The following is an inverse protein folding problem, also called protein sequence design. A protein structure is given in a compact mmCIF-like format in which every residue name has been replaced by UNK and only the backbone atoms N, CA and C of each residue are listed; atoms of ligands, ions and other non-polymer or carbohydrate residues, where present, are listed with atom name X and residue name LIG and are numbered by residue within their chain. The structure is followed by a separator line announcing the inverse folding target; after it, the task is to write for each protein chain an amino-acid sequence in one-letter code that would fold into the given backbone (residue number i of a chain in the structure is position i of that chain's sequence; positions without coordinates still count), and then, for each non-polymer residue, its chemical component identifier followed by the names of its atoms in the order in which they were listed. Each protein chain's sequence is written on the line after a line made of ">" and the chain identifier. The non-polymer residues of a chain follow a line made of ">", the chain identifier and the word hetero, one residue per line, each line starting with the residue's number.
data_IF_308765440420
#
_entry.id   IF_308765440420
#
_cell.length_a   1.000
_cell.length_b   1.000
_cell.length_c   1.000
_cell.angle_alpha   90.00
_cell.angle_beta   90.00
_cell.angle_gamma   90.00
#
_symmetry.space_group_name_H-M   'P 1'
#
loop_
_entity.id
_entity.type
_entity.pdbx_description
1 polymer ?
#
# COMPACT_ATOMS: atom_id res chain seq x y z
N UNK A 1 -12.99 13.92 -10.68
CA UNK A 1 -12.92 14.09 -9.66
C UNK A 1 -13.84 13.37 -8.78
N UNK A 2 -14.02 12.65 -7.71
CA UNK A 2 -15.11 12.47 -7.41
C UNK A 2 -15.51 13.28 -6.22
N UNK A 3 -16.73 14.32 -6.04
CA UNK A 3 -17.49 15.53 -5.13
C UNK A 3 -18.29 14.57 -4.21
N UNK A 4 -18.69 13.34 -4.31
CA UNK A 4 -19.32 12.56 -3.31
C UNK A 4 -19.21 11.55 -2.81
N UNK A 5 -19.31 11.21 -1.93
CA UNK A 5 -18.88 9.68 -1.08
C UNK A 5 -19.98 8.57 -1.67
N UNK A 6 -18.85 7.45 -2.23
CA UNK A 6 -19.84 6.73 -3.00
C UNK A 6 -20.69 5.56 -1.96
N UNK A 7 -21.81 5.09 -1.98
CA UNK A 7 -22.19 3.99 -1.21
C UNK A 7 -21.30 2.96 -1.62
N UNK A 8 -21.39 2.09 -0.63
CA UNK A 8 -20.62 0.46 -0.70
C UNK A 8 -21.36 0.06 -1.68
N UNK A 9 -22.81 0.23 -1.91
CA UNK A 9 -23.14 -1.32 -3.29
C UNK A 9 -22.68 -0.37 -4.46
N UNK A 10 -22.33 0.89 -5.03
CA UNK A 10 -21.83 1.25 -5.84
C UNK A 10 -20.17 0.99 -6.31
N UNK A 11 -19.73 0.92 -5.09
CA UNK A 11 -18.30 1.00 -4.98
C UNK A 11 -18.45 -0.96 -5.24
N UNK A 12 -18.97 -1.53 -4.91
CA UNK A 12 -18.99 -3.17 -5.18
C UNK A 12 -19.26 -3.20 -6.17
N UNK A 13 -20.10 -2.74 -6.94
CA UNK A 13 -20.91 -2.90 -8.30
C UNK A 13 -19.41 -2.36 -9.10
N UNK A 14 -18.58 -1.68 -8.69
CA UNK A 14 -17.86 -1.10 -9.94
C UNK A 14 -16.49 -1.93 -9.72
N UNK A 15 -16.51 -2.93 -8.53
CA UNK A 15 -15.27 -3.53 -8.43
C UNK A 15 -15.54 -4.80 -8.89
N UNK A 16 -16.98 -5.09 -9.15
CA UNK A 16 -17.10 -6.50 -9.63
C UNK A 16 -16.33 -7.06 -11.00
N UNK A 17 -16.67 -5.74 -11.72
CA UNK A 17 -15.76 -5.94 -13.32
C UNK A 17 -14.22 -6.22 -13.25
N UNK A 18 -13.70 -5.18 -12.38
CA UNK A 18 -12.06 -5.24 -11.76
C UNK A 18 -11.76 -6.25 -11.44
N UNK A 19 -12.63 -7.33 -10.45
CA UNK A 19 -12.33 -8.25 -10.02
C UNK A 19 -11.93 -9.65 -11.41
N UNK A 20 -13.51 -9.27 -12.20
CA UNK A 20 -13.83 -10.46 -13.12
C UNK A 20 -12.28 -10.69 -14.19
N UNK A 21 -11.92 -9.10 -14.52
CA UNK A 21 -11.03 -9.47 -15.91
C UNK A 21 -9.89 -9.16 -14.83
N UNK A 22 -9.53 -9.30 -13.79
CA UNK A 22 -7.76 -9.81 -13.08
C UNK A 22 -7.98 -10.97 -13.04
N UNK A 23 -8.86 -12.00 -12.72
CA UNK A 23 -9.47 -12.94 -12.27
C UNK A 23 -9.58 -14.30 -13.28
N UNK A 24 -10.39 -13.71 -13.95
CA UNK A 24 -11.07 -14.42 -15.13
C UNK A 24 -10.75 -14.33 -16.32
N UNK A 25 -10.27 -12.91 -16.60
CA UNK A 25 -10.04 -12.06 -18.16
C UNK A 25 -11.88 -11.50 -18.78
N UNK A 26 -13.05 -11.83 -17.83
CA UNK A 26 -14.59 -11.72 -17.55
C UNK A 26 -14.94 -10.12 -17.02
N UNK A 27 -15.92 -9.91 -17.50
CA UNK A 27 -16.43 -9.12 -16.68
C UNK A 27 -17.19 -9.74 -15.31
N UNK A 28 -17.39 -10.62 -14.59
CA UNK A 28 -17.68 -11.40 -13.54
C UNK A 28 -16.47 -12.64 -13.91
N UNK A 29 -16.53 -12.88 -12.17
CA UNK A 29 -15.93 -14.03 -11.60
C UNK A 29 -16.69 -14.91 -10.43
N UNK A 30 -16.88 -16.16 -10.36
CA UNK A 30 -16.67 -16.70 -9.31
C UNK A 30 -16.08 -16.81 -8.36
N UNK A 31 -16.38 -17.43 -6.99
CA UNK A 31 -15.31 -17.68 -5.76
C UNK A 31 -14.32 -18.43 -6.21
N UNK A 32 -14.56 -19.26 -7.57
CA UNK A 32 -13.33 -20.30 -6.95
C UNK A 32 -12.35 -19.71 -8.71
N UNK A 33 -12.77 -18.46 -9.09
CA UNK A 33 -11.67 -17.44 -10.42
C UNK A 33 -10.36 -17.44 -9.03
N UNK A 34 -11.07 -16.52 -8.32
CA UNK A 34 -10.16 -15.56 -7.43
C UNK A 34 -9.01 -16.24 -6.34
N UNK A 35 -8.00 -16.09 -6.72
CA UNK A 35 -6.75 -16.98 -6.07
C UNK A 35 -6.79 -16.30 -4.82
N UNK A 36 -6.75 -14.60 -4.89
CA UNK A 36 -6.47 -14.43 -3.51
C UNK A 36 -7.57 -13.44 -3.40
N UNK A 37 -7.76 -13.13 -1.82
CA UNK A 37 -8.39 -12.11 -1.60
C UNK A 37 -8.41 -10.78 -1.88
N UNK A 38 -9.17 -10.42 -2.99
CA UNK A 38 -8.81 -8.76 -3.46
C UNK A 38 -8.45 -7.86 -2.15
N UNK A 39 -8.89 -7.59 -1.08
CA UNK A 39 -8.61 -6.63 0.14
C UNK A 39 -6.84 -6.91 0.17
N UNK A 40 -6.02 -8.02 -0.03
CA UNK A 40 -4.80 -8.26 -0.35
C UNK A 40 -4.60 -7.93 -1.81
N UNK A 41 -4.80 -8.10 -2.80
CA UNK A 41 -4.69 -7.39 -4.09
C UNK A 41 -4.44 -6.17 -3.72
N UNK A 42 -5.32 -5.35 -2.78
CA UNK A 42 -5.37 -3.96 -2.98
C UNK A 42 -3.71 -3.13 -1.97
N UNK A 43 -3.49 -3.92 -1.44
CA UNK A 43 -2.33 -3.48 -0.40
C UNK A 43 -1.21 -2.92 -1.39
N UNK A 44 -0.48 -2.30 -0.96
CA UNK A 44 0.50 -1.58 -1.36
C UNK A 44 2.07 -2.73 -1.59
N UNK A 45 2.71 -2.91 -3.07
CA UNK A 45 4.09 -3.47 -3.12
C UNK A 45 4.59 -3.79 -2.01
N UNK A 46 4.71 -2.60 -1.35
CA UNK A 46 5.84 -2.57 0.05
C UNK A 46 4.70 -3.33 0.60
N UNK A 47 3.50 -3.55 1.21
CA UNK A 47 2.97 -4.10 2.07
C UNK A 47 2.47 -5.72 1.93
N UNK A 48 3.25 -5.95 0.38
CA UNK A 48 3.30 -7.52 -0.09
C UNK A 48 1.91 -7.44 -0.33
N UNK A 49 1.03 -6.64 -1.04
CA UNK A 49 0.24 -6.35 -2.01
C UNK A 49 0.32 -6.26 -3.81
N UNK A 50 -0.72 -6.03 -4.62
CA UNK A 50 -0.32 -6.05 -6.01
C UNK A 50 -0.33 -4.37 -5.98
N UNK A 51 -0.74 -3.56 -5.41
CA UNK A 51 -0.79 -1.96 -5.71
C UNK A 51 -1.71 -2.05 -6.38
N UNK A 52 -3.02 -2.61 -6.24
CA UNK A 52 -4.69 -2.23 -6.70
C UNK A 52 -4.67 -1.47 -6.02
N UNK A 53 -5.61 -0.18 -6.71
CA UNK A 53 -6.55 1.12 -5.72
C UNK A 53 -7.21 0.16 -4.87
N UNK A 54 -7.55 0.81 -3.96
CA UNK A 54 -8.67 0.69 -3.23
C UNK A 54 -9.92 1.53 -3.63
N UNK A 55 -10.92 0.95 -4.12
CA UNK A 55 -11.86 2.46 -4.24
C UNK A 55 -12.45 3.36 -3.34
N UNK A 56 -12.79 2.18 -2.06
CA UNK A 56 -13.42 2.72 -0.87
C UNK A 56 -12.53 4.35 -0.82
N UNK A 57 -10.93 3.47 0.02
CA UNK A 57 -10.52 4.60 0.44
C UNK A 57 -9.80 5.89 -0.73
N UNK A 58 -9.75 5.53 -2.24
CA UNK A 58 -9.58 6.20 -3.07
C UNK A 58 -10.75 7.65 -3.23
N UNK A 59 -11.89 6.73 -3.10
CA UNK A 59 -12.92 8.07 -3.06
C UNK A 59 -12.99 8.47 -1.93
N UNK A 60 -12.32 8.45 -0.83
CA UNK A 60 -11.86 8.94 0.16
C UNK A 60 -11.50 9.96 0.26
N UNK A 61 -10.29 9.70 0.11
CA UNK A 61 -8.89 10.46 -0.38
C UNK A 61 -9.04 11.33 -1.55
N UNK A 62 -10.28 11.10 -2.91
CA UNK A 62 -10.40 12.22 -3.32
C UNK A 62 -11.61 13.49 -2.43
N UNK A 63 -12.22 12.95 -1.77
CA UNK A 63 -13.51 13.89 -1.24
C UNK A 63 -12.14 14.54 -0.02
N UNK A 64 -11.23 13.92 1.04
CA UNK A 64 -10.25 14.62 1.82
C UNK A 64 -9.23 16.14 0.71
N UNK A 65 -9.18 15.43 -0.42
CA UNK A 65 -7.91 16.67 -1.53
C UNK A 65 -9.52 18.00 -1.70
N UNK A 66 -10.59 17.46 -1.61
CA UNK A 66 -12.07 18.72 -1.71
C UNK A 66 -12.03 19.52 -0.47
N UNK A 67 -11.98 18.90 0.43
CA UNK A 67 -11.51 18.98 2.09
C UNK A 67 -10.69 20.19 2.29
N UNK A 68 -9.61 19.47 1.61
CA UNK A 68 -8.44 20.79 1.63
C UNK A 68 -8.34 21.72 1.11
N UNK A 69 -9.32 21.97 -0.31
CA UNK A 69 -9.62 23.09 -0.48
C UNK A 69 -10.14 23.97 -0.34
N UNK A 70 -11.02 23.56 0.95
CA UNK A 70 -12.12 24.44 1.28
C UNK A 70 -10.93 25.23 2.64
N UNK A 71 -9.79 24.51 3.44
CA UNK A 71 -9.25 25.26 4.11
C UNK A 71 -8.13 25.58 3.88
N UNK A 72 -7.91 25.09 2.48
CA UNK A 72 -6.64 26.51 1.92
C UNK A 72 -6.99 27.96 0.64
N UNK A 73 -8.40 28.16 1.34
CA UNK A 73 -8.49 29.25 0.59
C UNK A 73 -9.24 29.37 -1.17
N UNK A 74 -9.11 28.20 -1.45
CA UNK A 74 -8.62 27.97 -2.79
C UNK A 74 -10.23 28.31 -3.64
N UNK A 75 -10.66 29.38 -4.82
CA UNK A 75 -11.72 29.15 -5.12
C UNK A 75 -11.81 28.49 -6.87
N UNK A 76 -12.85 27.90 -6.61
CA UNK A 76 -13.35 26.99 -7.69
C UNK A 76 -14.67 26.97 -7.57
N UNK A 77 -15.73 26.27 -8.27
CA UNK A 77 -17.11 26.30 -8.87
C UNK A 77 -17.41 25.21 -7.56
N UNK A 78 -16.86 24.35 -7.23
CA UNK A 78 -17.56 23.73 -5.81
C UNK A 78 -17.28 24.47 -4.72
N UNK A 79 -15.79 24.94 -4.79
CA UNK A 79 -15.75 25.30 -3.30
C UNK A 79 -16.58 26.76 -2.92
N UNK A 80 -16.93 27.60 -4.36
CA UNK A 80 -17.31 28.21 -4.24
C UNK A 80 -19.08 28.29 -3.94
N UNK A 81 -19.32 27.48 -4.46
CA UNK A 81 -20.87 26.97 -4.11
C UNK A 81 -20.57 26.50 -2.66
N UNK A 82 -19.74 25.58 -2.30
CA UNK A 82 -19.93 24.90 -0.33
C UNK A 82 -20.14 26.32 0.15
N UNK A 83 -18.84 27.67 0.22
CA UNK A 83 -19.15 28.39 0.91
C UNK A 83 -19.81 29.20 1.04
N UNK A 84 -20.96 29.13 -0.14
CA UNK A 84 -21.89 30.46 -0.59
C UNK A 84 -23.43 29.59 0.22
N UNK A 85 -23.53 28.29 0.12
CA UNK A 85 -24.38 27.51 1.43
C UNK A 85 -24.36 27.75 2.52
N UNK A 86 -23.04 26.88 2.69
CA UNK A 86 -22.80 26.84 4.30
C UNK A 86 -22.32 27.67 5.08
N UNK A 87 -21.30 28.51 4.36
CA UNK A 87 -20.63 29.43 5.57
C UNK A 87 -21.52 30.88 5.19
N UNK A 88 -22.28 31.05 3.81
CA UNK A 88 -23.29 31.97 4.20
C UNK A 88 -24.54 31.94 4.73
N UNK A 89 -24.95 30.60 5.71
CA UNK A 89 -25.77 30.28 6.45
C UNK A 89 -26.78 30.47 6.02
N UNK A 90 -27.23 29.83 4.51
CA UNK A 90 -28.27 29.79 3.53
C UNK A 90 -28.42 28.40 3.50
N UNK A 91 -28.31 27.64 4.34
CA UNK A 91 -28.77 26.09 4.30
C UNK A 91 -29.72 25.99 5.42
N UNK A 92 -30.80 26.05 5.30
CA UNK A 92 -31.85 25.58 6.36
C UNK A 92 -31.56 23.93 6.28
N UNK A 93 -30.42 23.08 5.97
CA UNK A 93 -30.61 21.98 6.36
C UNK A 93 -29.10 20.97 5.79
N UNK A 94 -28.97 20.14 6.26
CA UNK A 94 -27.69 19.11 5.77
C UNK A 94 -27.55 18.48 4.94
N UNK A 95 -27.53 18.80 3.86
CA UNK A 95 -27.23 18.47 2.24
C UNK A 95 -26.22 17.03 2.55
N UNK A 96 -26.49 16.00 1.97
CA UNK A 96 -26.34 14.37 2.51
C UNK A 96 -24.76 14.64 1.81
N UNK A 97 -24.26 15.84 0.83
CA UNK A 97 -22.60 16.41 0.34
C UNK A 97 -22.11 16.71 1.37
N UNK A 98 -22.94 18.03 2.68
CA UNK A 98 -21.95 18.51 3.45
C UNK A 98 -22.21 17.72 4.72
N UNK A 99 -23.20 16.64 5.33
CA UNK A 99 -22.74 15.83 6.10
C UNK A 99 -21.89 14.73 5.74
N UNK A 100 -21.25 14.44 4.87
CA UNK A 100 -20.14 13.21 4.36
C UNK A 100 -18.93 14.72 4.54
N UNK A 101 -19.06 15.85 4.00
CA UNK A 101 -17.95 16.63 4.53
C UNK A 101 -17.52 16.75 5.91
N UNK A 102 -18.22 17.36 6.97
CA UNK A 102 -18.31 17.31 8.05
C UNK A 102 -17.81 16.16 8.84
N UNK A 103 -18.19 15.23 8.27
CA UNK A 103 -17.92 13.78 8.65
C UNK A 103 -16.51 13.55 8.47
N UNK A 104 -15.55 13.84 7.19
CA UNK A 104 -14.85 13.87 6.89
C UNK A 104 -13.68 15.22 7.31
N UNK A 105 -13.92 16.08 8.21
CA UNK A 105 -13.25 17.20 8.77
C UNK A 105 -12.54 16.66 10.01
N UNK A 106 -12.85 15.61 10.77
CA UNK A 106 -12.02 15.25 12.22
C UNK A 106 -10.87 14.05 11.25
N UNK A 107 -11.10 13.32 10.41
CA UNK A 107 -10.12 12.88 10.07
C UNK A 107 -9.13 13.39 9.54
N UNK A 108 -9.99 14.46 8.68
CA UNK A 108 -8.68 15.08 7.80
C UNK A 108 -7.57 16.09 8.88
N UNK A 109 -8.09 16.73 9.66
CA UNK A 109 -7.82 17.37 10.52
C UNK A 109 -6.27 16.09 11.23
N UNK A 110 -6.55 15.13 11.57
CA UNK A 110 -5.67 14.39 11.94
C UNK A 110 -4.70 13.81 10.90
N UNK A 111 -4.44 13.77 9.55
CA UNK A 111 -3.53 13.56 8.55
C UNK A 111 -3.04 14.48 8.25
N UNK A 112 -3.26 16.33 8.71
CA UNK A 112 -2.81 17.03 8.24
C UNK A 112 -1.98 17.83 9.30
N UNK A 113 -0.42 18.64 8.74
CA UNK A 113 -0.45 19.53 9.75
C UNK A 113 0.17 20.52 8.80
N UNK A 114 0.15 21.80 9.64
CA UNK A 114 -0.18 23.27 9.55
C UNK A 114 1.07 23.95 9.52
N UNK A 115 1.64 25.07 8.99
CA UNK A 115 2.37 26.30 9.34
C UNK A 115 1.46 27.25 9.44
N UNK A 116 1.49 27.83 10.54
CA UNK A 116 0.98 29.09 10.92
C UNK A 116 1.15 30.29 9.60
N UNK A 117 0.27 30.99 9.01
CA UNK A 117 0.23 32.11 8.18
C UNK A 117 -0.35 33.07 9.40
N UNK A 118 -1.66 33.64 8.64
CA UNK A 118 -2.94 34.61 9.40
C UNK A 118 -3.52 34.08 10.65
N UNK A 119 -3.43 32.74 10.24
CA UNK A 119 -3.99 31.53 11.22
C UNK A 119 -5.87 31.67 11.49
N UNK A 120 -6.07 32.64 10.16
CA UNK A 120 -7.74 32.65 10.03
C UNK A 120 -8.36 31.07 9.83
N UNK A 121 -7.53 30.27 9.39
CA UNK A 121 -8.12 28.75 8.35
C UNK A 121 -7.93 27.93 9.71
N UNK A 122 -6.90 27.94 10.25
CA UNK A 122 -6.57 27.03 11.61
C UNK A 122 -7.22 27.00 12.75
N UNK A 123 -8.12 25.99 12.65
CA UNK A 123 -8.53 26.09 14.76
C UNK A 123 -7.13 25.70 15.47
N UNK A 124 -7.42 26.71 16.73
CA UNK A 124 -6.55 26.66 17.92
C UNK A 124 -6.77 25.33 18.89
N UNK A 125 -7.62 24.59 18.69
CA UNK A 125 -7.52 23.26 19.33
C UNK A 125 -7.62 21.84 18.75
N UNK A 126 -7.86 21.77 17.52
CA UNK A 126 -7.98 20.57 16.39
C UNK A 126 -6.89 20.64 15.82
N UNK A 127 -5.87 21.18 15.10
CA UNK A 127 -5.08 21.23 14.09
C UNK A 127 -3.69 21.18 14.87
N UNK A 128 -3.02 20.78 13.93
CA UNK A 128 -1.44 20.22 14.35
C UNK A 128 -0.76 21.22 13.70
N UNK A 129 -0.80 22.84 14.74
CA UNK A 129 -0.36 23.39 14.18
C UNK A 129 0.85 24.44 15.52
N UNK A 130 0.94 23.41 16.28
CA UNK A 130 2.16 23.88 17.50
C UNK A 130 3.01 22.23 17.12
N UNK A 131 4.48 22.39 18.41
CA UNK A 131 5.09 21.57 17.94
C UNK A 131 4.66 20.69 19.14
N UNK A 132 4.01 20.42 20.17
CA UNK A 132 3.20 19.66 20.76
C UNK A 132 1.81 18.73 20.39
N UNK A 133 2.15 18.99 19.04
CA UNK A 133 0.45 18.07 18.32
C UNK A 133 -0.24 19.04 18.26
N UNK A 134 -1.48 17.89 18.53
CA UNK A 134 -2.75 19.11 19.18
C UNK A 134 -3.08 19.38 20.04
N UNK A 135 -3.22 20.21 20.51
CA UNK A 135 -3.74 21.23 21.67
C UNK A 135 -4.73 20.47 22.46
N UNK A 136 -5.93 19.80 22.07
CA UNK A 136 -6.54 19.37 23.12
C UNK A 136 -6.18 17.82 23.51
N UNK A 137 -5.25 17.18 22.92
CA UNK A 137 -4.81 16.17 23.04
C UNK A 137 -3.38 16.57 24.27
N UNK A 138 -2.81 17.48 24.37
CA UNK A 138 -1.83 17.71 24.56
C UNK A 138 -1.86 18.23 26.02
N UNK A 139 -3.08 19.55 26.24
CA UNK A 139 -3.59 19.96 27.10
C UNK A 139 -4.92 19.83 27.96
N UNK A 140 -5.39 18.39 28.50
CA UNK A 140 -7.04 18.07 27.74
C UNK A 140 -7.49 19.02 29.02
N UNK A 141 -6.66 19.41 30.58
CA UNK A 141 -7.81 20.26 31.36
C UNK A 141 -7.89 21.76 30.93
N UNK A 142 -7.38 22.21 30.36
CA UNK A 142 -7.67 22.96 30.07
C UNK A 142 -8.72 23.49 29.10
N UNK A 143 -8.72 22.11 27.68
CA UNK A 143 -9.28 22.02 26.48
C UNK A 143 -11.08 22.21 27.44
N UNK A 144 -11.24 21.47 28.34
CA UNK A 144 -12.18 20.87 28.65
C UNK A 144 -13.10 22.50 29.50
N UNK A 145 -12.51 23.68 29.83
CA UNK A 145 -12.44 24.50 30.32
C UNK A 145 -12.77 25.76 29.19
N UNK A 146 -12.66 25.32 27.78
CA UNK A 146 -13.12 26.36 26.80
C UNK A 146 -14.64 26.03 26.51
N UNK A 147 -14.94 27.73 25.97
CA UNK A 147 -16.15 27.94 25.93
C UNK A 147 -16.08 28.36 24.11
N UNK A 148 -15.55 28.40 23.61
CA UNK A 148 -15.32 28.09 21.92
C UNK A 148 -14.28 27.17 21.41
N UNK A 149 -14.73 25.31 21.32
CA UNK A 149 -13.72 24.65 21.04
C UNK A 149 -13.31 25.11 19.19
N UNK A 150 -14.09 25.93 18.77
CA UNK A 150 -13.94 25.55 17.79
C UNK A 150 -13.10 26.84 16.67
N UNK A 151 -12.76 27.69 17.59
CA UNK A 151 -11.96 29.20 17.41
C UNK A 151 -10.40 28.85 16.68
N UNK A 152 -10.79 29.98 15.85
CA UNK A 152 -9.52 30.04 15.30
C UNK A 152 -8.16 30.75 15.89
N UNK A 153 -6.88 30.42 15.62
CA UNK A 153 -5.46 30.67 16.03
C UNK A 153 -5.60 31.98 15.98
N UNK A 154 -5.91 33.10 14.84
CA UNK A 154 -6.26 34.77 14.69
C UNK A 154 -7.32 35.16 15.84
N UNK A 155 -8.42 34.48 16.08
CA UNK A 155 -9.19 34.92 17.08
C UNK A 155 -8.52 34.93 18.07
N UNK A 156 -7.67 33.72 18.53
CA UNK A 156 -7.66 33.58 20.26
C UNK A 156 -6.12 34.38 20.25
N UNK A 157 -5.44 34.50 19.66
CA UNK A 157 -3.82 35.55 19.15
C UNK A 157 -4.85 36.68 19.43
N UNK A 158 -5.41 37.35 18.42
CA UNK A 158 -6.17 38.59 18.35
C UNK A 158 -6.78 39.42 19.85
N UNK A 159 -7.47 38.24 20.58
CA UNK A 159 -8.22 38.32 21.95
C UNK A 159 -6.71 38.62 23.29
N UNK A 160 -5.07 38.70 22.76
CA UNK A 160 -4.73 38.71 23.89
C UNK A 160 -3.72 37.22 24.30
N UNK A 161 -4.61 36.00 23.97
CA UNK A 161 -4.16 34.64 24.12
C UNK A 161 -5.57 34.15 24.14
N UNK A 162 -6.16 32.91 25.49
CA UNK A 162 -7.18 32.69 26.16
C UNK A 162 -6.83 33.69 27.03
N UNK A 163 -8.06 34.58 26.96
CA UNK A 163 -8.45 35.39 28.22
C UNK A 163 -9.34 34.55 28.72
N UNK A 164 -10.06 35.42 30.12
CA UNK A 164 -11.16 35.07 30.79
C UNK A 164 -12.52 34.90 30.04
N UNK A 165 -13.08 35.46 28.93
CA UNK A 165 -13.80 35.67 27.92
C UNK A 165 -13.94 34.35 27.11
N UNK A 166 -12.99 33.28 27.09
CA UNK A 166 -12.84 32.30 25.79
C UNK A 166 -12.81 31.00 26.69
N UNK A 167 -12.76 31.04 28.47
CA UNK A 167 -13.02 30.29 29.45
C UNK A 167 -13.92 30.23 30.21
N UNK A 168 -14.37 28.77 31.28
CA UNK A 168 -15.25 29.09 32.15
C UNK A 168 -14.61 29.66 33.12
N UNK A 169 -15.29 30.80 33.95
CA UNK A 169 -15.00 31.29 34.93
C UNK A 169 -14.17 30.86 36.38
N UNK A 170 -13.90 29.25 36.22
CA UNK A 170 -13.15 28.64 37.44
C UNK A 170 -12.87 27.45 36.80
N UNK A 171 -11.06 27.65 36.82
CA UNK A 171 -10.67 27.04 36.36
C UNK A 171 -10.09 25.50 37.35
N UNK A 172 -10.08 24.55 37.23
CA UNK A 172 -9.15 23.54 38.03
C UNK A 172 -7.91 23.76 38.31
N UNK A 173 -7.00 23.93 38.77
CA UNK A 173 -5.30 23.60 39.12
C UNK A 173 -4.83 23.18 38.25
N UNK A 174 -5.19 21.95 37.83
CA UNK A 174 -4.43 21.42 36.55
C UNK A 174 -5.06 22.10 35.26
N UNK A 175 -6.14 22.60 35.10
CA UNK A 175 -6.31 23.64 33.87
C UNK A 175 -5.62 24.91 34.12
N UNK A 176 -5.47 25.79 35.18
CA UNK A 176 -4.48 26.87 35.62
C UNK A 176 -3.11 26.37 35.06
N UNK A 177 -2.48 25.33 35.57
CA UNK A 177 -1.08 24.90 35.68
C UNK A 177 -1.16 24.82 33.54
N UNK A 178 -2.18 24.07 33.11
CA UNK A 178 -2.07 24.05 31.46
C UNK A 178 -1.95 25.43 30.90
N UNK A 179 -2.93 26.08 31.82
CA UNK A 179 -3.00 27.87 30.57
C UNK A 179 -1.80 28.49 30.74
N UNK A 180 -1.12 28.55 31.90
CA UNK A 180 0.20 29.30 32.51
C UNK A 180 1.76 28.60 31.17
N UNK A 181 1.77 27.53 31.29
CA UNK A 181 2.44 26.40 30.13
C UNK A 181 2.25 27.01 28.57
N UNK A 182 1.05 27.32 28.23
CA UNK A 182 0.23 27.76 27.13
C UNK A 182 0.69 29.01 27.08
N UNK A 183 0.20 30.03 28.16
CA UNK A 183 0.65 31.41 27.81
C UNK A 183 1.83 31.51 27.60
N UNK A 184 3.11 31.21 27.85
CA UNK A 184 5.00 31.19 27.69
C UNK A 184 4.45 30.44 26.23
N UNK A 185 4.14 29.37 25.55
CA UNK A 185 4.31 28.66 24.37
C UNK A 185 3.99 29.94 23.31
N UNK A 186 2.75 30.79 23.58
CA UNK A 186 2.41 31.45 22.19
C UNK A 186 2.18 32.76 22.79
N UNK A 187 3.22 33.44 23.64
CA UNK A 187 3.87 34.64 22.93
C UNK A 187 5.41 34.43 22.44
N UNK A 188 5.46 33.41 22.55
CA UNK A 188 6.60 33.28 21.38
C UNK A 188 6.33 32.76 19.86
N UNK A 189 4.74 32.75 19.52
CA UNK A 189 3.71 32.66 18.40
C UNK A 189 3.98 34.05 17.44
N UNK A 190 4.13 34.28 16.57
CA UNK A 190 3.89 35.28 15.80
C UNK A 190 3.02 34.90 14.37
N UNK A 191 1.91 35.85 14.24
CA UNK A 191 1.33 35.71 12.92
C UNK A 191 2.12 36.31 11.54
N UNK A 192 1.54 35.73 10.22
CA UNK A 192 2.37 36.59 9.45
C UNK A 192 0.81 37.20 8.21
N UNK A 193 1.43 37.85 7.47
CA UNK A 193 0.66 37.89 6.81
C UNK A 193 0.71 37.73 5.48
N UNK A 194 0.72 36.02 5.46
CA UNK A 194 -0.03 35.02 4.32
C UNK A 194 -0.52 33.82 5.18
N UNK A 195 -0.98 33.55 4.03
CA UNK A 195 -2.09 32.35 4.31
C UNK A 195 -1.41 31.07 4.98
N UNK A 196 -1.77 30.25 6.41
CA UNK A 196 -2.03 29.19 6.54
C UNK A 196 -1.27 27.90 5.19
N UNK A 197 -0.43 27.68 5.77
CA UNK A 197 -0.56 26.21 4.99
C UNK A 197 -0.55 25.29 5.24
N UNK A 198 -1.45 23.96 4.38
CA UNK A 198 -1.64 22.61 5.32
C UNK A 198 -1.07 21.64 4.44
N UNK A 199 -0.23 20.61 5.02
CA UNK A 199 -0.22 19.69 4.14
C UNK A 199 -0.53 17.96 4.95
N UNK A 200 0.01 17.02 4.36
CA UNK A 200 -0.73 15.84 4.60
C UNK A 200 0.93 15.09 5.61
N UNK A 201 0.73 14.57 6.31
CA UNK A 201 1.88 14.32 6.94
C UNK A 201 2.38 13.04 5.93
N UNK A 202 3.86 12.81 6.29
CA UNK A 202 4.81 12.59 5.07
C UNK A 202 4.60 13.08 3.77
N UNK A 203 3.79 14.51 3.83
CA UNK A 203 3.86 14.62 1.89
C UNK A 203 4.62 15.80 1.51
N UNK A 204 4.57 16.06 0.28
CA UNK A 204 4.79 17.38 0.23
C UNK A 204 4.23 18.63 0.95
N UNK A 205 5.05 19.57 0.90
CA UNK A 205 4.13 20.91 1.29
C UNK A 205 3.31 22.01 0.67
N UNK A 206 4.25 21.76 -0.75
CA UNK A 206 3.93 22.39 -1.75
C UNK A 206 2.82 22.22 -2.16
N UNK A 207 2.14 20.93 -2.41
CA UNK A 207 1.35 20.46 -3.25
C UNK A 207 0.45 19.38 -3.42
N UNK A 208 0.12 19.45 -2.16
CA UNK A 208 -0.94 18.10 -1.67
C UNK A 208 -1.62 17.16 -2.94
N UNK A 209 -2.10 15.99 -2.89
CA UNK A 209 -2.74 15.57 -3.78
C UNK A 209 -3.52 14.73 -3.64
N UNK A 210 -4.79 13.89 -4.16
CA UNK A 210 -5.51 12.98 -3.48
C UNK A 210 -4.43 11.89 -3.36
N UNK A 211 -3.17 11.46 -3.85
CA UNK A 211 -2.60 10.43 -3.86
C UNK A 211 -1.99 10.68 -2.34
N UNK A 212 -1.62 11.64 -1.75
CA UNK A 212 -0.83 11.76 -0.31
C UNK A 212 -2.19 11.59 0.58
N UNK A 213 -3.68 12.12 0.67
CA UNK A 213 -4.07 11.56 1.09
C UNK A 213 -4.64 9.86 1.08
N UNK A 214 -4.86 9.28 -0.05
CA UNK A 214 -4.61 7.87 -0.53
C UNK A 214 -3.91 7.04 0.15
N UNK A 215 -2.68 7.38 0.40
CA UNK A 215 -1.30 6.70 0.97
C UNK A 215 -1.75 6.87 2.45
N UNK A 216 -1.73 8.45 3.61
CA UNK A 216 -2.40 8.44 4.51
C UNK A 216 -3.17 7.71 4.97
N UNK A 217 -4.37 7.68 4.29
CA UNK A 217 -5.31 6.76 5.06
C UNK A 217 -5.38 5.65 4.77
N UNK A 218 -4.30 4.55 4.21
CA UNK A 218 -3.48 3.02 4.22
C UNK A 218 -2.92 2.97 5.34
N UNK A 219 -3.79 2.39 6.38
CA UNK A 219 -2.84 1.54 7.18
C UNK A 219 -2.02 0.75 6.90
N UNK A 220 -0.56 0.85 7.29
CA UNK A 220 0.85 0.12 6.80
C UNK A 220 0.78 -0.80 7.51
N UNK A 221 0.79 -1.68 7.29
CA UNK A 221 0.78 -3.43 8.26
C UNK A 221 1.97 -4.12 7.99
N UNK A 222 3.25 -3.18 7.86
CA UNK A 222 4.30 -3.99 7.54
C UNK A 222 4.76 -4.87 6.25
N UNK A 223 5.48 -4.91 5.69
CA UNK A 223 5.61 -5.58 4.48
C UNK A 223 6.00 -6.88 4.96
N UNK A 224 5.57 -8.14 4.35
CA UNK A 224 5.97 -9.66 4.70
C UNK A 224 7.67 -9.82 3.98
N UNK A 225 8.34 -10.88 4.60
CA UNK A 225 9.43 -10.77 4.07
C UNK A 225 9.32 -11.09 2.54
N UNK A 226 10.21 -10.65 1.64
CA UNK A 226 10.59 -10.84 0.15
C UNK A 226 9.22 -9.96 -0.50
N UNK A 227 8.70 -8.42 0.28
CA UNK A 227 7.84 -8.38 -0.36
C UNK A 227 9.10 -7.23 -1.95
N UNK A 228 10.45 -7.00 -1.70
CA UNK A 228 10.87 -6.15 -2.60
C UNK A 228 11.54 -7.17 -3.52
N UNK A 229 11.91 -8.36 -3.24
CA UNK A 229 12.12 -9.73 -4.14
C UNK A 229 11.29 -9.82 -5.32
N UNK A 230 9.61 -9.46 -4.71
CA UNK A 230 8.74 -10.25 -5.65
C UNK A 230 8.53 -8.48 -7.22
N UNK A 231 8.99 -7.67 -6.53
CA UNK A 231 8.86 -6.44 -7.47
C UNK A 231 10.02 -5.59 -7.81
N UNK A 232 11.20 -5.66 -7.29
CA UNK A 232 12.44 -5.52 -7.64
C UNK A 232 13.13 -6.51 -8.34
N UNK A 233 12.95 -6.71 -9.74
CA UNK A 233 13.05 -7.56 -10.43
C UNK A 233 13.30 -7.41 -12.30
N UNK A 234 13.59 -8.59 -13.14
CA UNK A 234 13.65 -7.93 -14.06
C UNK A 234 12.69 -8.80 -14.96
N UNK A 235 11.95 -9.96 -14.27
CA UNK A 235 10.86 -10.45 -14.90
C UNK A 235 9.65 -10.21 -15.69
N UNK A 236 9.05 -10.15 -16.19
CA UNK A 236 7.74 -9.94 -16.97
C UNK A 236 6.49 -9.81 -16.03
N UNK A 237 5.72 -8.69 -15.82
CA UNK A 237 4.83 -8.90 -14.70
C UNK A 237 3.92 -9.75 -14.57
N UNK A 238 3.21 -10.73 -15.50
CA UNK A 238 2.87 -12.03 -15.74
C UNK A 238 3.60 -13.19 -14.60
N UNK A 239 4.71 -12.76 -14.12
CA UNK A 239 5.78 -13.76 -13.50
C UNK A 239 5.74 -13.21 -12.21
N UNK A 240 5.90 -11.57 -12.06
CA UNK A 240 6.14 -11.27 -10.80
C UNK A 240 4.47 -11.57 -10.21
N UNK A 241 2.93 -11.26 -10.92
CA UNK A 241 1.91 -11.67 -10.37
C UNK A 241 1.67 -13.33 -10.13
N UNK A 242 2.83 -13.96 -10.70
CA UNK A 242 2.92 -15.48 -10.38
C UNK A 242 3.57 -15.68 -9.20
N UNK A 243 4.75 -15.20 -9.04
CA UNK A 243 5.44 -15.13 -7.88
C UNK A 243 4.89 -14.68 -6.56
N UNK A 244 3.91 -13.44 -6.83
CA UNK A 244 3.36 -12.87 -5.86
C UNK A 244 2.17 -14.29 -5.20
N UNK A 245 0.91 -14.74 -6.10
CA UNK A 245 0.15 -16.04 -5.65
C UNK A 245 1.29 -16.87 -5.03
N UNK A 246 2.08 -17.61 -5.31
CA UNK A 246 3.08 -18.47 -4.95
C UNK A 246 3.42 -18.69 -3.39
N UNK A 247 3.92 -17.03 -3.04
CA UNK A 247 4.08 -16.67 -1.65
C UNK A 247 2.88 -16.79 -0.98
N UNK A 248 1.67 -16.43 -1.68
CA UNK A 248 0.49 -16.43 -0.48
C UNK A 248 0.07 -17.77 -0.34
N UNK A 249 0.64 -19.44 -0.94
CA UNK A 249 0.62 -20.21 -1.25
C UNK A 249 -1.00 -20.69 -1.74
N UNK A 250 -1.09 -19.78 -2.65
CA UNK A 250 -2.19 -19.68 -3.55
C UNK A 250 -2.11 -19.98 -4.96
N UNK A 251 -1.14 -20.87 -5.70
CA UNK A 251 -0.63 -21.06 -6.57
C UNK A 251 -1.92 -22.24 -6.92
N UNK A 252 -2.35 -22.91 -7.71
CA UNK A 252 -3.04 -24.09 -8.16
C UNK A 252 -2.35 -25.17 -8.64
N UNK A 253 -1.69 -25.64 -7.85
CA UNK A 253 -1.57 -26.81 -7.36
C UNK A 253 -2.27 -28.01 -7.44
N UNK A 254 -2.15 -29.18 -8.00
CA UNK A 254 -3.17 -30.16 -8.19
C UNK A 254 -3.69 -30.82 -6.76
N UNK A 255 -2.94 -30.31 -5.72
CA UNK A 255 -3.70 -30.83 -4.18
C UNK A 255 -3.79 -29.63 -3.22
N UNK A 256 -3.90 -28.77 -4.62
CA UNK A 256 -4.85 -27.22 -4.13
C UNK A 256 -6.36 -27.38 -5.14
N UNK A 257 -6.16 -27.81 -6.11
CA UNK A 257 -7.12 -28.23 -6.82
C UNK A 257 -8.24 -28.98 -6.29
N UNK A 258 -7.57 -30.16 -5.99
CA UNK A 258 -8.12 -31.50 -5.29
C UNK A 258 -9.06 -31.10 -4.14
N UNK A 259 -7.93 -30.28 -3.67
CA UNK A 259 -9.21 -29.67 -2.10
C UNK A 259 -10.40 -28.35 -2.13
N UNK A 260 -10.32 -28.31 -3.54
CA UNK A 260 -11.82 -27.23 -4.12
C UNK A 260 -11.95 -28.65 -5.07
N UNK A 261 -12.51 -29.33 -5.25
CA UNK A 261 -13.64 -30.21 -5.98
C UNK A 261 -12.65 -30.92 -6.97
N UNK A 262 -11.73 -30.49 -7.72
CA UNK A 262 -11.20 -31.22 -8.76
C UNK A 262 -10.83 -32.36 -8.95
N UNK A 263 -11.75 -33.20 -9.85
CA UNK A 263 -11.46 -34.99 -9.93
C UNK A 263 -10.61 -35.12 -10.80
N UNK A 264 -9.47 -34.11 -10.83
CA UNK A 264 -8.13 -34.76 -11.25
C UNK A 264 -6.74 -35.86 -10.16
N UNK A 265 -6.09 -36.49 -10.66
CA UNK A 265 -5.30 -36.73 -9.31
C UNK A 265 -4.43 -35.42 -8.72
N UNK A 266 -4.44 -35.78 -7.55
CA UNK A 266 -3.49 -34.53 -6.53
C UNK A 266 -2.24 -34.46 -6.69
N UNK A 267 -1.43 -35.93 -7.33
CA UNK A 267 -0.12 -36.31 -7.81
C UNK A 267 1.14 -35.34 -8.52
N UNK A 268 1.66 -35.09 -7.84
CA UNK A 268 3.03 -34.44 -8.42
C UNK A 268 3.44 -35.08 -9.89
N UNK A 269 3.15 -33.88 -11.08
CA UNK A 269 3.86 -34.80 -12.52
C UNK A 269 4.47 -35.33 -12.31
N UNK A 270 6.13 -34.40 -11.51
CA UNK A 270 7.30 -34.78 -11.75
C UNK A 270 7.65 -36.03 -10.81
N UNK A 271 6.81 -36.48 -10.04
CA UNK A 271 6.97 -37.47 -8.71
C UNK A 271 5.50 -38.29 -8.44
N UNK A 272 5.07 -38.94 -9.82
CA UNK A 272 3.65 -39.38 -8.82
C UNK A 272 3.77 -40.43 -7.84
N UNK A 273 2.32 -39.98 -7.28
CA UNK A 273 2.30 -41.01 -5.74
C UNK A 273 2.38 -39.58 -4.82
N UNK A 274 2.79 -39.05 -4.38
CA UNK A 274 2.82 -37.93 -3.95
C UNK A 274 2.50 -36.53 -4.01
N UNK A 275 1.54 -36.10 -2.88
CA UNK A 275 0.28 -34.98 -3.47
C UNK A 275 1.40 -33.58 -3.76
N UNK A 276 0.99 -32.99 -5.08
CA UNK A 276 1.69 -31.81 -5.28
C UNK A 276 1.52 -30.22 -4.56
N UNK A 277 1.99 -30.38 -3.30
CA UNK A 277 1.87 -28.75 -2.38
C UNK A 277 2.98 -28.17 -2.95
N UNK A 278 2.87 -27.32 -2.36
CA UNK A 278 3.83 -25.69 -2.86
C UNK A 278 5.37 -26.14 -2.71
N UNK A 279 5.22 -26.54 -1.47
CA UNK A 279 6.49 -27.33 -0.64
C UNK A 279 7.35 -27.96 -1.37
N UNK A 280 6.50 -29.09 -1.76
CA UNK A 280 6.58 -29.67 -2.58
C UNK A 280 7.36 -29.80 -3.64
N UNK A 281 6.35 -28.96 -4.82
CA UNK A 281 6.42 -28.92 -6.04
C UNK A 281 8.27 -27.89 -6.32
N UNK A 282 7.98 -27.15 -5.44
CA UNK A 282 9.58 -26.21 -5.90
C UNK A 282 10.79 -26.43 -5.31
N UNK A 283 10.77 -27.06 -4.07
CA UNK A 283 11.93 -27.20 -2.96
C UNK A 283 11.94 -28.59 -2.67
N UNK A 284 10.70 -29.64 -2.19
CA UNK A 284 11.64 -31.54 -1.46
C UNK A 284 11.14 -32.21 -3.06
N UNK A 285 10.91 -31.64 -4.02
CA UNK A 285 10.36 -32.91 -5.08
C UNK A 285 12.05 -33.52 -5.27
N UNK A 286 11.75 -34.94 -5.22
CA UNK A 286 13.04 -35.90 -5.48
C UNK A 286 13.79 -35.73 -7.24
N UNK A 287 12.58 -35.66 -7.67
CA UNK A 287 13.22 -35.00 -9.53
C UNK A 287 14.05 -33.73 -9.35
N UNK A 288 13.65 -33.06 -8.71
CA UNK A 288 13.73 -31.55 -9.09
C UNK A 288 15.85 -31.52 -7.74
N UNK A 289 15.76 -32.74 -7.28
CA UNK A 289 16.72 -32.45 -6.32
C UNK A 289 17.93 -31.85 -7.04
N UNK A 290 18.46 -32.88 -7.93
CA UNK A 290 19.67 -32.60 -8.86
C UNK A 290 19.72 -30.78 -9.39
N UNK A 291 18.45 -30.83 -9.78
CA UNK A 291 18.23 -28.74 -10.07
C UNK A 291 18.92 -27.98 -8.81
N UNK A 292 18.06 -28.05 -7.50
CA UNK A 292 18.60 -27.53 -6.82
C UNK A 292 20.24 -27.47 -6.21
N UNK A 293 20.57 -28.71 -5.84
CA UNK A 293 21.95 -28.98 -5.57
C UNK A 293 23.14 -28.55 -6.54
N UNK A 294 22.90 -28.18 -7.82
CA UNK A 294 23.30 -27.43 -9.05
C UNK A 294 23.40 -25.92 -8.90
N UNK A 295 22.24 -25.45 -8.29
CA UNK A 295 22.01 -24.00 -8.55
C UNK A 295 22.49 -23.46 -7.16
N UNK A 296 22.75 -24.34 -6.12
CA UNK A 296 22.86 -23.84 -4.66
C UNK A 296 24.25 -25.16 -4.21
N UNK A 297 25.66 -25.71 -4.82
CA UNK A 297 26.16 -26.67 -4.40
C UNK A 297 26.72 -25.87 -3.04
N UNK A 298 27.13 -24.68 -2.41
CA UNK A 298 27.63 -24.44 -1.16
C UNK A 298 26.87 -24.31 0.06
N UNK A 299 25.24 -23.97 -0.65
CA UNK A 299 24.10 -24.10 0.17
C UNK A 299 23.51 -25.36 1.09
N UNK A 300 22.39 -25.42 2.23
CA UNK A 300 21.67 -26.47 2.56
C UNK A 300 20.56 -26.56 1.44
N UNK A 301 20.39 -27.29 1.82
CA UNK A 301 19.18 -27.95 0.61
C UNK A 301 17.68 -26.96 0.79
N UNK A 302 17.17 -26.02 0.40
CA UNK A 302 15.89 -25.20 0.99
C UNK A 302 14.79 -25.90 1.21
N UNK A 303 13.96 -25.34 2.82
CA UNK A 303 13.33 -26.11 3.27
C UNK A 303 11.63 -25.55 2.67
N UNK A 304 11.73 -23.84 2.09
CA UNK A 304 10.92 -23.33 1.93
C UNK A 304 11.00 -22.20 0.60
N UNK A 305 10.06 -22.09 -0.26
CA UNK A 305 10.24 -21.14 -1.41
C UNK A 305 11.08 -20.04 -0.78
N UNK A 306 10.12 -19.21 -0.04
CA UNK A 306 11.31 -18.04 0.54
C UNK A 306 12.58 -18.20 0.68
N UNK A 307 12.78 -19.73 1.44
CA UNK A 307 14.83 -19.70 1.53
C UNK A 307 15.41 -20.30 0.62
N UNK A 308 14.66 -20.98 -0.34
CA UNK A 308 15.20 -21.15 -1.55
C UNK A 308 15.43 -20.20 -2.71
N UNK A 309 14.61 -18.97 -2.09
CA UNK A 309 15.33 -17.79 -2.84
C UNK A 309 15.95 -16.48 -2.15
N UNK A 310 16.01 -16.68 -0.81
CA UNK A 310 17.29 -16.84 -0.10
C UNK A 310 18.54 -16.69 -0.47
N UNK A 311 18.30 -18.51 -0.19
CA UNK A 311 19.91 -19.09 -0.67
C UNK A 311 20.32 -18.54 -2.38
N UNK A 312 19.01 -18.38 -3.35
CA UNK A 312 19.35 -18.11 -4.51
C UNK A 312 20.33 -16.85 -4.20
N UNK A 313 19.98 -15.94 -3.44
CA UNK A 313 20.02 -14.74 -3.58
C UNK A 313 21.65 -13.93 -3.23
N UNK A 314 21.72 -15.33 -1.94
CA UNK A 314 23.05 -15.82 -1.70
C UNK A 314 24.44 -15.90 -2.36
N UNK A 315 24.23 -16.78 -3.60
CA UNK A 315 25.10 -16.94 -4.68
C UNK A 315 25.68 -15.60 -5.35
N UNK A 316 25.02 -14.28 -5.37
CA UNK A 316 25.54 -13.53 -6.04
C UNK A 316 26.07 -12.40 -4.87
N UNK A 317 27.07 -11.74 -5.52
CA UNK A 317 27.76 -10.93 -4.59
C UNK A 317 27.16 -9.64 -3.81
N UNK A 318 26.34 -9.05 -4.98
CA UNK A 318 25.32 -7.75 -4.71
C UNK A 318 23.68 -8.43 -4.77
N UNK A 319 23.28 -7.74 -3.73
CA UNK A 319 21.77 -8.30 -3.40
C UNK A 319 20.69 -7.41 -4.98
N UNK A 320 19.60 -7.75 -5.32
CA UNK A 320 18.28 -6.80 -5.46
C UNK A 320 18.36 -6.85 -6.95
N UNK A 321 18.40 -6.45 -7.68
CA UNK A 321 17.46 -6.75 -9.40
C UNK A 321 18.00 -8.10 -9.81
N UNK A 322 19.07 -8.50 -9.94
CA UNK A 322 20.03 -9.87 -10.68
C UNK A 322 19.54 -10.90 -9.76
N UNK A 323 20.21 -11.23 -8.37
CA UNK A 323 19.70 -12.34 -7.62
C UNK A 323 17.83 -12.97 -7.78
N UNK A 324 17.09 -11.51 -7.61
CA UNK A 324 15.70 -11.75 -7.83
C UNK A 324 15.46 -12.22 -9.17
N UNK A 325 15.93 -11.63 -10.17
CA UNK A 325 15.35 -11.98 -11.62
C UNK A 325 16.07 -13.89 -11.64
N UNK A 326 17.41 -14.19 -11.63
CA UNK A 326 17.23 -15.64 -11.34
C UNK A 326 16.55 -16.36 -10.30
N UNK A 327 16.30 -15.91 -9.46
CA UNK A 327 14.62 -17.00 -8.15
C UNK A 327 14.04 -17.23 -8.63
N UNK A 328 13.85 -15.92 -9.67
CA UNK A 328 12.28 -15.97 -10.83
C UNK A 328 12.25 -16.91 -11.66
N UNK A 329 13.20 -16.36 -12.64
CA UNK A 329 13.16 -17.69 -13.76
C UNK A 329 13.45 -18.91 -13.66
N UNK A 330 14.04 -19.15 -12.23
CA UNK A 330 14.23 -21.06 -11.83
C UNK A 330 12.49 -21.94 -11.16
N UNK A 331 11.70 -20.71 -10.88
CA UNK A 331 10.63 -20.50 -9.79
C UNK A 331 9.60 -20.85 -11.16
N UNK A 332 9.77 -20.01 -12.12
CA UNK A 332 8.99 -19.98 -12.91
C UNK A 332 8.31 -20.82 -14.52
N UNK A 333 9.97 -21.24 -14.74
CA UNK A 333 10.44 -22.60 -15.42
C UNK A 333 9.78 -23.77 -14.46
N UNK A 334 9.96 -24.18 -13.39
CA UNK A 334 9.44 -25.32 -12.73
C UNK A 334 7.94 -25.39 -12.77
N UNK A 335 7.48 -23.99 -12.95
CA UNK A 335 5.62 -24.03 -13.00
C UNK A 335 5.63 -24.07 -14.16
N UNK A 336 6.27 -23.87 -15.32
CA UNK A 336 5.78 -23.88 -16.79
C UNK A 336 6.03 -25.32 -17.12
N UNK A 337 7.36 -25.87 -17.02
CA UNK A 337 7.70 -27.67 -17.08
C UNK A 337 6.62 -28.54 -16.28
N UNK A 338 6.31 -28.36 -15.08
CA UNK A 338 4.84 -28.82 -14.52
C UNK A 338 3.76 -28.25 -15.58
N UNK A 339 2.97 -27.44 -15.70
CA UNK A 339 2.13 -27.18 -16.99
C UNK A 339 2.14 -27.94 -18.43
N UNK A 340 3.19 -27.96 -18.50
CA UNK A 340 3.40 -28.55 -19.86
C UNK A 340 3.49 -30.18 -19.81
N UNK A 341 3.69 -30.82 -18.74
CA UNK A 341 3.34 -32.38 -18.44
C UNK A 341 2.17 -32.19 -18.33
N UNK A 342 1.72 -31.46 -17.60
CA UNK A 342 -0.09 -31.64 -17.15
C UNK A 342 -0.99 -31.46 -18.70
N UNK A 343 -0.66 -30.38 -19.09
CA UNK A 343 -1.95 -29.75 -20.17
C UNK A 343 -1.32 -30.21 -21.56
N UNK A 344 0.08 -30.53 -21.82
CA UNK A 344 0.57 -30.77 -23.12
C UNK A 344 1.12 -32.28 -23.48
N UNK A 345 1.31 -32.95 -22.31
CA UNK A 345 1.62 -34.33 -21.94
C UNK A 345 3.10 -34.29 -22.10
N UNK A 346 3.73 -33.47 -22.13
CA UNK A 346 4.98 -33.11 -22.69
C UNK A 346 6.10 -33.77 -21.29
N UNK A 347 7.71 -34.45 -21.89
CA UNK A 347 8.25 -35.04 -20.69
C UNK A 347 9.18 -33.76 -20.62
N UNK A 348 9.33 -32.99 -19.38
CA UNK A 348 10.55 -32.21 -19.00
C UNK A 348 11.71 -33.00 -18.60
N UNK A 349 12.49 -33.29 -18.99
CA UNK A 349 14.00 -33.54 -18.40
C UNK A 349 14.77 -31.89 -17.62
N UNK A 350 15.64 -32.76 -16.64
CA UNK A 350 16.24 -31.12 -15.91
C UNK A 350 17.12 -30.99 -16.70
N UNK A 351 17.72 -31.42 -17.80
CA UNK A 351 18.50 -31.04 -18.70
C UNK A 351 17.48 -29.57 -19.44
N UNK A 352 16.40 -29.91 -20.04
CA UNK A 352 15.80 -28.97 -20.46
C UNK A 352 15.55 -27.79 -19.74
N UNK A 353 14.92 -28.46 -18.00
CA UNK A 353 14.68 -26.85 -17.69
C UNK A 353 15.54 -25.76 -17.58
N UNK A 354 16.55 -26.58 -17.37
CA UNK A 354 18.23 -26.01 -17.13
C UNK A 354 18.50 -24.63 -18.13
N UNK A 355 18.23 -25.45 -19.70
CA UNK A 355 18.21 -24.73 -20.84
C UNK A 355 16.94 -23.72 -20.78
N UNK A 356 15.49 -23.92 -20.69
CA UNK A 356 14.71 -22.94 -20.08
C UNK A 356 15.11 -21.91 -19.11
N UNK A 357 15.48 -22.74 -18.24
CA UNK A 357 16.12 -21.29 -16.81
C UNK A 357 16.85 -20.32 -17.76
N UNK A 358 17.69 -20.82 -18.18
CA UNK A 358 18.77 -19.76 -18.98
C UNK A 358 18.22 -18.83 -19.87
N UNK A 359 16.98 -20.00 -21.23
CA UNK A 359 16.50 -18.79 -21.87
C UNK A 359 15.86 -17.42 -21.42
N UNK A 360 15.13 -17.90 -20.43
CA UNK A 360 13.92 -16.96 -19.57
C UNK A 360 14.82 -15.68 -18.93
N UNK A 361 16.28 -15.91 -17.90
CA UNK A 361 17.08 -15.23 -17.63
C UNK A 361 17.72 -14.36 -18.47
N UNK A 362 18.34 -14.91 -19.55
CA UNK A 362 19.00 -13.56 -20.60
C UNK A 362 17.94 -13.09 -21.27
N UNK A 363 16.70 -13.53 -21.38
CA UNK A 363 15.89 -12.60 -22.42
C UNK A 363 15.41 -11.60 -21.59
N UNK A 364 15.06 -12.17 -19.99
CA UNK A 364 14.81 -10.88 -18.70
C UNK A 364 16.15 -9.90 -18.71
N UNK A 365 17.25 -10.27 -18.83
CA UNK A 365 18.36 -9.32 -18.62
C UNK A 365 18.06 -7.89 -20.07
N UNK A 366 17.66 -8.77 -20.84
CA UNK A 366 17.53 -7.31 -21.68
C UNK A 366 16.70 -6.70 -21.50
N UNK A 367 16.06 -6.29 -20.61
CA UNK A 367 14.92 -5.34 -19.94
C UNK A 367 15.36 -4.87 -18.63
N UNK A 368 16.86 -4.73 -18.52
CA UNK A 368 17.54 -4.13 -17.81
C UNK A 368 17.89 -2.34 -18.28
N UNK A 369 17.47 -1.76 -17.54
CA UNK A 369 18.10 -0.29 -17.16
C UNK A 369 19.69 -0.10 -17.80
N UNK A 370 20.28 0.56 -18.76
CA UNK A 370 21.42 0.80 -19.18
C UNK A 370 22.21 0.90 -17.96
N UNK A 371 22.30 1.55 -16.75
CA UNK A 371 22.83 1.43 -15.87
C UNK A 371 22.94 0.58 -14.71
N UNK A 372 22.50 -0.69 -14.82
CA UNK A 372 22.16 -1.76 -14.46
C UNK A 372 23.03 -2.95 -14.91
N UNK A 373 23.90 -3.12 -14.11
CA UNK A 373 25.26 -4.59 -14.49
C UNK A 373 24.08 -5.61 -14.44
N UNK A 374 24.54 -6.13 -15.78
CA UNK A 374 23.77 -7.84 -15.92
C UNK A 374 24.99 -8.73 -16.32
N UNK A 375 26.06 -8.63 -15.91
CA UNK A 375 26.81 -9.31 -16.41
C UNK A 375 27.14 -10.24 -15.49
N UNK A 376 26.76 -10.18 -13.84
CA UNK A 376 26.53 -11.27 -12.99
C UNK A 376 25.47 -12.67 -13.57
N UNK A 377 24.43 -11.64 -13.90
CA UNK A 377 23.08 -12.46 -14.58
C UNK A 377 23.52 -13.79 -15.13
N UNK A 378 24.28 -12.54 -16.14
CA UNK A 378 24.95 -13.78 -17.61
C UNK A 378 25.93 -14.73 -16.88
N UNK A 379 26.92 -14.37 -16.17
CA UNK A 379 28.31 -15.34 -16.19
C UNK A 379 26.86 -16.61 -15.19
N UNK A 380 26.25 -16.03 -14.45
CA UNK A 380 25.53 -17.64 -13.80
C UNK A 380 24.34 -18.33 -14.68
N UNK A 381 24.27 -17.53 -16.02
CA UNK A 381 23.55 -18.47 -17.10
C UNK A 381 24.52 -19.17 -17.43
N UNK A 382 25.50 -18.84 -18.13
CA UNK A 382 26.68 -19.99 -18.26
C UNK A 382 27.05 -21.07 -17.10
N UNK A 383 27.01 -20.73 -16.03
CA UNK A 383 27.70 -21.90 -14.93
C UNK A 383 26.32 -22.79 -14.70
N UNK A 384 25.10 -22.65 -14.95
CA UNK A 384 23.96 -23.25 -14.36
C UNK A 384 23.80 -24.18 -15.40
N UNK A 385 24.62 -24.28 -16.91
CA UNK A 385 24.01 -24.58 -18.05
C UNK A 385 25.50 -25.53 -18.62
N UNK A 386 26.73 -24.60 -18.12
CA UNK A 386 28.12 -25.56 -19.24
C UNK A 386 28.17 -26.48 -17.79
N UNK A 387 27.69 -27.95 -18.37
CA UNK A 387 28.53 -29.17 -18.48
C UNK A 387 28.56 -29.56 -19.65
N UNK A 388 30.01 -29.85 -20.29
CA UNK A 388 30.61 -31.09 -20.96
C UNK A 388 30.01 -31.87 -19.31
#
# INVERSE_FOLDING_TARGET
>A
MSVISFPQTTLAKLDRPRKGLFWAGAPKCGGGDCQVAWELACRSKEDGGLGLKDLATLNKGLMMRHVHKLFMGESNLWTDWIRFWYDGGRADGDTPCWRDIKRLIPEYRTLTLVKLGDGETTSFWHDTWSEAGVLRDALPAIFSHCLDPDATVAEVLSAGGLTRSGLQPRLTTAAGAELELLRGALEAVQLQPFADVRWVSGGPSTAVRATDFYNALRTPIGGPPMAEVNWNCLAPKKVQVFFWILRHDRTRTRASLHRHGARDTSDCPFYPGVPEETAHLFVSCPYLTGLWARLLPDQPTPVSVEAAVQAMCATFADGGRVPHTAAMAVLWVIWKSRNAMIFRAAHEDVPNIYRSIRRHAELWACRAPRRLDVAPLKLWCQTVVDVN
#
